data_IF_593107280683
#
_entry.id   IF_593107280683
#
_cell.length_a   1.000
_cell.length_b   1.000
_cell.length_c   1.000
_cell.angle_alpha   90.00
_cell.angle_beta   90.00
_cell.angle_gamma   90.00
#
_symmetry.space_group_name_H-M   'P 1'
#
loop_
_entity.id
_entity.type
_entity.pdbx_description
1 polymer ?
#
# COMPACT_ATOMS: atom_id res chain seq x y z
N UNK A 1 38.80 -17.92 -66.59
CA UNK A 1 39.41 -18.86 -65.20
C UNK A 1 38.12 -17.73 -64.01
N UNK A 2 37.27 -18.48 -63.91
CA UNK A 2 36.30 -17.51 -63.00
C UNK A 2 36.15 -17.82 -61.95
N UNK A 3 37.10 -17.16 -60.55
CA UNK A 3 36.76 -17.61 -59.13
C UNK A 3 35.46 -17.15 -58.37
N UNK A 4 34.52 -18.28 -58.36
CA UNK A 4 33.11 -18.07 -57.88
C UNK A 4 32.96 -18.08 -56.51
N UNK A 5 33.04 -16.89 -55.40
CA UNK A 5 33.03 -17.23 -54.11
C UNK A 5 31.51 -17.48 -53.38
N UNK A 6 31.23 -18.02 -52.14
CA UNK A 6 29.94 -18.22 -51.83
C UNK A 6 29.64 -17.46 -50.67
N UNK A 7 28.14 -16.77 -50.92
CA UNK A 7 28.01 -15.47 -50.38
C UNK A 7 27.39 -16.59 -48.96
N UNK A 8 28.26 -16.15 -47.77
CA UNK A 8 27.80 -16.14 -46.67
C UNK A 8 26.01 -15.91 -46.26
N UNK A 9 25.37 -17.08 -45.66
CA UNK A 9 23.98 -17.07 -45.38
C UNK A 9 23.95 -16.09 -43.81
N UNK A 10 23.44 -15.17 -44.02
CA UNK A 10 23.53 -14.63 -42.32
C UNK A 10 21.90 -15.54 -42.28
N UNK A 11 22.21 -15.68 -40.94
CA UNK A 11 21.55 -16.37 -40.07
C UNK A 11 20.69 -15.33 -38.82
N UNK A 12 19.25 -15.31 -39.31
CA UNK A 12 18.86 -14.14 -38.87
C UNK A 12 18.34 -15.06 -37.63
N UNK A 13 18.67 -14.79 -36.66
CA UNK A 13 18.48 -15.31 -35.29
C UNK A 13 17.53 -14.54 -34.76
N UNK A 14 16.33 -15.18 -34.79
CA UNK A 14 14.98 -14.25 -34.08
C UNK A 14 15.02 -14.09 -32.57
N UNK A 15 15.32 -13.40 -31.96
CA UNK A 15 15.27 -12.92 -30.87
C UNK A 15 13.90 -12.82 -30.30
N UNK A 16 13.69 -14.30 -30.15
CA UNK A 16 12.22 -14.52 -29.12
C UNK A 16 12.08 -13.42 -27.56
N UNK A 17 11.77 -12.64 -28.21
CA UNK A 17 11.64 -11.45 -26.79
C UNK A 17 10.97 -12.24 -25.33
N UNK A 18 11.44 -12.32 -24.58
CA UNK A 18 11.05 -12.54 -23.20
C UNK A 18 9.67 -11.99 -23.12
N UNK A 19 8.86 -12.66 -22.90
CA UNK A 19 7.34 -12.81 -22.28
C UNK A 19 7.81 -11.27 -20.87
N UNK A 20 7.62 -10.54 -21.18
CA UNK A 20 7.70 -8.86 -20.36
C UNK A 20 6.49 -9.53 -19.43
N UNK A 21 6.60 -9.87 -17.74
CA UNK A 21 6.06 -9.83 -16.50
C UNK A 21 5.19 -8.83 -16.16
N UNK A 22 4.03 -8.38 -16.42
CA UNK A 22 3.49 -7.43 -15.99
C UNK A 22 3.65 -6.74 -14.65
N UNK A 23 4.33 -5.89 -14.73
CA UNK A 23 4.99 -5.37 -13.33
C UNK A 23 3.90 -5.47 -12.30
N UNK A 24 4.25 -5.39 -11.20
CA UNK A 24 3.56 -5.71 -9.82
C UNK A 24 2.54 -4.52 -9.92
N UNK A 25 2.97 -3.54 -10.12
CA UNK A 25 2.35 -2.51 -9.89
C UNK A 25 1.29 -2.32 -10.86
N UNK A 26 1.32 -2.79 -12.12
CA UNK A 26 0.00 -2.95 -13.12
C UNK A 26 -1.14 -3.88 -12.46
N UNK A 27 -0.38 -4.63 -11.39
CA UNK A 27 -0.98 -6.09 -11.18
C UNK A 27 -1.63 -5.31 -10.40
N UNK A 28 -1.30 -4.84 -9.15
CA UNK A 28 -1.97 -3.49 -7.90
C UNK A 28 -2.55 -3.02 -8.20
N UNK A 29 -2.57 -1.84 -9.90
CA UNK A 29 -3.49 -1.18 -10.60
C UNK A 29 -4.90 -2.18 -10.91
N UNK A 30 -4.63 -2.87 -11.10
CA UNK A 30 -5.74 -3.87 -11.87
C UNK A 30 -5.91 -4.71 -10.56
N UNK A 31 -5.31 -4.87 -9.54
CA UNK A 31 -6.25 -5.01 -8.47
C UNK A 31 -7.19 -4.38 -7.59
N UNK A 32 -6.63 -2.82 -7.48
CA UNK A 32 -7.83 -1.76 -7.51
C UNK A 32 -8.57 -1.63 -8.12
N UNK A 33 -8.32 -1.82 -8.78
CA UNK A 33 -9.62 -1.72 -10.73
C UNK A 33 -10.77 -2.74 -10.35
N UNK A 34 -10.37 -3.78 -9.63
CA UNK A 34 -11.73 -5.09 -9.08
C UNK A 34 -11.42 -4.82 -7.63
N UNK A 35 -11.63 -4.53 -7.05
CA UNK A 35 -11.92 -4.98 -5.42
C UNK A 35 -12.93 -5.92 -5.05
N UNK A 36 -13.93 -5.95 -5.47
CA UNK A 36 -15.33 -6.55 -5.19
C UNK A 36 -14.96 -8.43 -5.80
N UNK A 37 -14.31 -8.15 -6.95
CA UNK A 37 -13.68 -10.11 -6.93
C UNK A 37 -12.31 -10.23 -5.96
N UNK A 38 -12.13 -9.30 -5.50
CA UNK A 38 -11.03 -9.83 -4.41
C UNK A 38 -11.27 -9.93 -2.77
N UNK A 39 -12.72 -8.80 -2.55
CA UNK A 39 -12.87 -8.77 -1.26
C UNK A 39 -13.29 -10.46 -0.73
N UNK A 40 -14.09 -10.81 -1.86
CA UNK A 40 -14.56 -12.34 -2.03
C UNK A 40 -14.08 -13.64 -1.56
N UNK A 41 -12.28 -13.56 -1.96
CA UNK A 41 -11.25 -14.45 -2.57
C UNK A 41 -10.73 -14.92 -0.86
N UNK A 42 -10.83 -14.20 0.71
CA UNK A 42 -9.55 -14.41 1.27
C UNK A 42 -10.44 -14.09 3.01
N UNK A 43 -10.37 -15.47 3.33
CA UNK A 43 -10.58 -15.45 5.16
C UNK A 43 -9.20 -14.52 5.65
N UNK A 44 -8.65 -14.79 4.82
CA UNK A 44 -6.76 -14.19 4.71
C UNK A 44 -6.92 -12.93 5.32
N UNK A 45 -7.52 -12.12 4.74
CA UNK A 45 -7.81 -10.39 4.97
C UNK A 45 -8.04 -9.85 6.17
N UNK A 46 -9.11 -11.47 6.46
CA UNK A 46 -9.23 -10.29 8.25
C UNK A 46 -8.35 -11.40 9.14
N UNK A 47 -8.23 -12.13 9.30
CA UNK A 47 -7.08 -12.61 9.71
C UNK A 47 -5.60 -11.89 10.13
N UNK A 48 -5.32 -11.43 8.64
CA UNK A 48 -4.51 -10.61 8.22
C UNK A 48 -4.27 -9.39 9.16
N UNK A 49 -5.57 -8.58 9.16
CA UNK A 49 -5.90 -7.48 9.77
C UNK A 49 -5.39 -7.59 10.74
N UNK A 50 -6.01 -8.81 11.64
CA UNK A 50 -5.76 -8.83 13.47
C UNK A 50 -4.87 -9.12 13.62
N UNK A 51 -3.91 -9.76 12.94
CA UNK A 51 -2.32 -9.58 13.08
C UNK A 51 -1.82 -8.55 12.91
N UNK A 52 -1.71 -7.90 11.83
CA UNK A 52 -1.45 -6.34 11.81
C UNK A 52 -1.60 -5.63 12.97
N UNK A 53 -3.00 -5.54 13.53
CA UNK A 53 -3.54 -4.85 14.43
C UNK A 53 -3.04 -5.12 16.12
N UNK A 54 -2.36 -6.50 16.40
CA UNK A 54 -1.71 -7.07 17.36
C UNK A 54 -0.70 -6.36 17.60
N UNK A 55 0.24 -5.51 16.53
CA UNK A 55 1.22 -5.24 16.63
C UNK A 55 1.25 -3.62 16.17
N UNK A 56 -0.10 -3.05 16.94
CA UNK A 56 -0.05 -1.65 17.19
C UNK A 56 0.53 -1.57 18.88
N UNK A 57 1.03 -0.45 18.87
CA UNK A 57 1.60 0.29 20.65
C UNK A 57 0.66 0.01 21.09
N UNK A 58 0.78 -0.39 22.55
CA UNK A 58 -0.39 -0.15 23.76
C UNK A 58 -0.64 1.17 24.26
N UNK A 59 -2.04 0.80 24.01
CA UNK A 59 -2.59 2.46 24.26
C UNK A 59 -2.34 3.55 23.14
N UNK A 60 -1.96 2.74 21.83
CA UNK A 60 -2.43 4.07 20.35
C UNK A 60 -3.45 4.12 20.25
N UNK A 61 -3.64 5.35 19.85
CA UNK A 61 -5.04 6.33 19.64
C UNK A 61 -5.12 6.51 17.96
N UNK A 62 -3.78 7.56 17.93
CA UNK A 62 -4.19 8.14 16.45
C UNK A 62 -3.35 7.48 15.56
N UNK A 63 -4.06 6.91 14.88
CA UNK A 63 -3.29 5.75 13.51
C UNK A 63 -3.87 6.26 12.45
N UNK A 64 -2.86 5.80 11.39
CA UNK A 64 -2.73 6.40 10.56
C UNK A 64 -2.39 5.40 9.00
N UNK A 65 -4.21 4.74 8.23
CA UNK A 65 -3.98 3.79 7.41
C UNK A 65 -3.51 4.25 5.84
N UNK A 66 -2.18 3.52 5.39
CA UNK A 66 -1.94 3.92 4.24
C UNK A 66 -2.97 2.91 3.03
N UNK A 67 -3.38 3.34 1.98
CA UNK A 67 -4.38 2.35 1.21
C UNK A 67 -5.40 1.57 2.12
N UNK A 68 -6.41 2.66 1.69
CA UNK A 68 -7.47 1.84 2.62
C UNK A 68 -8.54 0.98 1.80
N UNK A 69 -8.24 0.96 0.55
CA UNK A 69 -8.85 0.19 -0.27
C UNK A 69 -10.54 -0.09 0.02
N UNK A 70 -10.93 -1.47 0.05
CA UNK A 70 -12.25 -1.50 0.51
C UNK A 70 -12.87 -1.22 1.94
N UNK A 71 -11.92 -0.62 2.84
CA UNK A 71 -12.42 -0.93 4.15
C UNK A 71 -11.90 -1.69 5.38
N UNK A 72 -11.32 -2.91 4.98
CA UNK A 72 -10.96 -4.31 5.66
C UNK A 72 -10.12 -3.63 7.13
N UNK A 73 -8.68 -2.86 6.67
CA UNK A 73 -8.04 -2.72 8.14
C UNK A 73 -8.84 -1.98 8.71
N UNK A 74 -9.15 -0.65 8.22
CA UNK A 74 -10.31 0.36 8.85
C UNK A 74 -11.31 -0.09 9.67
N UNK A 75 -12.09 -1.12 8.91
CA UNK A 75 -13.06 -2.09 9.96
C UNK A 75 -12.26 -2.76 11.23
N UNK A 76 -11.14 -3.11 10.99
CA UNK A 76 -10.62 -4.22 11.70
C UNK A 76 -9.88 -3.24 13.05
N UNK A 77 -9.48 -1.72 12.84
CA UNK A 77 -8.86 -0.91 13.41
C UNK A 77 -10.24 -0.20 14.08
N UNK A 78 -11.22 -0.18 14.15
CA UNK A 78 -12.58 -0.04 14.68
C UNK A 78 -13.26 -0.93 15.47
N UNK A 79 -13.08 -2.06 15.28
CA UNK A 79 -13.72 -3.34 15.56
C UNK A 79 -12.75 -3.66 17.13
N UNK A 80 -11.55 -2.81 17.03
CA UNK A 80 -10.32 -3.51 17.94
C UNK A 80 -10.28 -2.09 18.78
N UNK A 81 -11.90 -1.09 18.94
CA UNK A 81 -11.04 -0.31 19.41
C UNK A 81 -10.79 1.29 19.28
N UNK A 82 -10.63 1.28 18.14
CA UNK A 82 -9.79 2.73 17.87
C UNK A 82 -10.94 3.27 17.83
N UNK A 83 -11.08 4.81 18.22
CA UNK A 83 -12.24 5.92 17.50
C UNK A 83 -12.28 6.39 16.36
N UNK A 84 -13.19 6.30 15.84
CA UNK A 84 -13.36 6.71 14.65
C UNK A 84 -12.20 8.44 14.37
N UNK A 85 -12.54 9.31 14.93
CA UNK A 85 -11.80 10.30 14.98
C UNK A 85 -10.64 10.34 15.51
N UNK A 86 -10.22 9.22 15.59
CA UNK A 86 -8.77 8.64 16.35
C UNK A 86 -8.13 8.25 14.60
N UNK A 87 -8.32 7.98 13.55
CA UNK A 87 -8.43 7.11 12.30
C UNK A 87 -8.27 7.95 11.16
N UNK A 88 -7.07 8.27 10.61
CA UNK A 88 -6.91 8.95 9.43
C UNK A 88 -6.51 8.12 8.30
N UNK A 89 -7.63 7.66 7.48
CA UNK A 89 -7.09 6.93 5.80
C UNK A 89 -6.57 7.62 4.54
N UNK A 90 -5.79 7.32 4.20
CA UNK A 90 -5.14 7.81 3.16
C UNK A 90 -5.54 7.03 1.52
N UNK A 91 -5.98 7.46 0.90
CA UNK A 91 -6.52 6.47 -0.71
C UNK A 91 -6.42 7.22 -1.43
N UNK A 92 -5.63 6.80 -2.25
CA UNK A 92 -5.22 7.44 -3.83
C UNK A 92 -6.56 7.30 -4.88
N UNK A 93 -7.03 6.21 -4.84
CA UNK A 93 -8.41 5.90 -5.70
C UNK A 93 -9.21 6.71 -5.12
N UNK A 94 -10.23 7.29 -5.84
CA UNK A 94 -11.32 8.62 -6.26
C UNK A 94 -12.04 7.93 -5.49
N UNK A 95 -12.67 6.65 -6.61
CA UNK A 95 -13.66 5.45 -6.27
C UNK A 95 -13.90 5.07 -5.15
N UNK A 96 -12.56 4.44 -4.55
CA UNK A 96 -12.17 3.95 -3.07
C UNK A 96 -12.55 5.06 -2.06
N UNK A 97 -11.59 5.94 -2.38
CA UNK A 97 -11.95 7.23 -1.35
C UNK A 97 -13.59 7.22 -1.20
N UNK A 98 -14.16 7.63 -2.25
CA UNK A 98 -16.02 8.12 -2.17
C UNK A 98 -16.54 6.46 -1.23
N UNK A 99 -16.32 5.28 -1.60
CA UNK A 99 -16.88 4.01 -0.97
C UNK A 99 -16.17 4.10 0.75
N UNK A 100 -15.33 4.49 0.73
CA UNK A 100 -14.63 4.74 2.39
C UNK A 100 -15.60 5.60 3.28
N UNK A 101 -15.54 6.77 2.54
CA UNK A 101 -16.65 7.90 3.41
C UNK A 101 -17.52 7.53 3.28
N UNK A 102 -18.43 6.64 2.19
CA UNK A 102 -19.83 6.19 2.79
C UNK A 102 -19.81 5.46 3.95
N UNK A 103 -18.78 4.46 3.95
CA UNK A 103 -18.67 2.78 4.78
C UNK A 103 -18.40 3.18 6.37
N UNK A 104 -17.43 4.89 6.02
CA UNK A 104 -17.21 5.36 7.67
C UNK A 104 -17.06 6.71 7.47
N UNK A 105 -18.40 7.30 8.00
CA UNK A 105 -18.64 9.19 7.80
C UNK A 105 -18.03 9.66 9.06
N UNK A 106 -17.55 8.46 10.03
CA UNK A 106 -16.87 9.35 10.95
C UNK A 106 -15.48 9.12 11.38
N UNK A 107 -14.90 8.46 9.95
CA UNK A 107 -13.50 8.36 9.99
C UNK A 107 -12.91 9.75 9.04
N UNK A 108 -11.94 10.35 9.63
CA UNK A 108 -10.90 10.94 8.72
C UNK A 108 -10.27 10.18 7.46
N UNK A 109 -11.31 10.67 6.26
CA UNK A 109 -10.69 9.68 4.88
C UNK A 109 -10.04 11.28 4.39
N UNK A 110 -8.78 10.72 3.47
CA UNK A 110 -8.16 11.88 2.47
C UNK A 110 -8.06 11.03 1.11
N UNK A 111 -8.58 11.87 0.29
CA UNK A 111 -8.20 11.33 -1.03
C UNK A 111 -6.98 11.74 -1.35
N UNK A 112 -5.92 11.22 -1.30
CA UNK A 112 -4.05 12.05 -1.73
C UNK A 112 -3.54 10.62 -1.94
N UNK A 113 -1.86 11.05 -1.92
CA UNK A 113 -0.92 10.17 -2.71
C UNK A 113 0.02 9.80 -1.31
N UNK A 114 0.21 8.85 -0.76
CA UNK A 114 1.00 8.52 0.87
C UNK A 114 2.41 9.24 0.45
N UNK A 115 2.73 9.23 -0.51
CA UNK A 115 4.21 10.35 -0.92
C UNK A 115 4.02 12.06 -0.13
N UNK A 116 2.98 12.33 0.25
CA UNK A 116 2.49 13.22 0.13
C UNK A 116 2.16 13.45 2.23
N UNK A 117 1.80 12.62 2.66
CA UNK A 117 1.76 12.49 4.06
C UNK A 117 1.90 12.82 5.16
N UNK A 118 3.03 13.89 4.82
CA UNK A 118 3.35 14.97 6.12
C UNK A 118 2.22 16.55 5.91
N UNK A 119 2.22 16.19 4.36
CA UNK A 119 1.45 17.24 4.35
C UNK A 119 0.28 17.14 4.49
N UNK A 120 -0.29 16.05 4.31
CA UNK A 120 -1.90 15.41 4.40
C UNK A 120 -1.84 15.35 6.32
N UNK A 121 -1.15 15.02 7.22
CA UNK A 121 -1.49 14.72 8.52
C UNK A 121 -1.67 16.36 9.08
N UNK A 122 -0.65 17.27 8.68
CA UNK A 122 -0.81 18.62 8.65
C UNK A 122 -2.08 19.22 9.10
N UNK A 123 -2.48 18.86 7.53
CA UNK A 123 -3.53 19.88 6.53
C UNK A 123 -4.70 19.49 7.17
N UNK A 124 -5.16 17.73 7.57
CA UNK A 124 -6.35 17.32 8.23
C UNK A 124 -6.56 17.71 9.71
N UNK A 125 -5.70 18.35 10.54
CA UNK A 125 -5.56 18.58 11.63
C UNK A 125 -6.03 17.52 12.77
N UNK A 126 -5.63 16.11 11.90
CA UNK A 126 -5.83 14.81 12.95
C UNK A 126 -4.69 15.14 13.85
N UNK A 127 -3.60 15.49 14.23
CA UNK A 127 -2.79 15.53 15.26
C UNK A 127 -2.37 16.88 15.51
N UNK A 128 -2.21 17.45 16.43
CA UNK A 128 -1.53 18.43 17.00
C UNK A 128 0.14 18.38 16.75
N UNK A 129 0.94 19.40 15.88
CA UNK A 129 2.01 19.05 15.91
C UNK A 129 3.56 18.06 16.98
N UNK A 130 2.85 18.46 18.13
CA UNK A 130 3.68 17.97 19.33
C UNK A 130 3.27 16.11 19.54
N UNK A 131 2.25 15.57 19.30
CA UNK A 131 1.89 14.32 19.66
C UNK A 131 2.10 13.19 18.59
N UNK A 132 2.90 13.34 17.52
CA UNK A 132 2.66 12.72 16.55
C UNK A 132 1.67 11.61 16.49
N UNK A 133 2.13 11.20 15.61
CA UNK A 133 1.21 9.66 15.30
C UNK A 133 1.42 8.60 15.77
N UNK A 134 0.27 7.42 16.83
CA UNK A 134 1.23 6.39 17.43
C UNK A 134 1.58 5.10 16.35
N UNK A 135 1.14 5.02 14.96
CA UNK A 135 1.09 3.94 14.48
C UNK A 135 0.97 4.44 12.90
N UNK A 136 1.56 3.79 11.94
CA UNK A 136 0.93 3.84 10.07
C UNK A 136 0.66 2.17 10.20
N UNK A 137 -0.11 1.86 10.16
CA UNK A 137 -0.81 0.68 8.89
C UNK A 137 -0.53 0.87 7.92
N UNK A 138 -0.16 0.27 6.94
CA UNK A 138 -0.10 -0.09 5.35
C UNK A 138 -0.31 -1.32 4.65
N UNK A 139 -1.20 -1.03 3.94
CA UNK A 139 -1.48 -2.44 3.10
C UNK A 139 -1.36 -2.02 1.48
N UNK A 140 -0.57 -0.89 1.57
CA UNK A 140 0.25 -0.62 -0.06
C UNK A 140 0.93 -1.93 -0.62
N UNK A 141 1.52 -2.68 -1.75
CA UNK A 141 1.99 -3.07 -2.54
C UNK A 141 3.22 -2.39 -2.57
N UNK A 142 4.10 -1.73 -1.07
CA UNK A 142 5.42 -1.04 -1.56
C UNK A 142 6.86 -1.72 -2.36
N UNK A 143 6.71 -3.26 -1.69
CA UNK A 143 7.52 -3.56 -3.07
C UNK A 143 7.74 -3.62 -4.54
N UNK A 144 6.19 -3.32 -4.94
CA UNK A 144 6.16 -2.95 -5.96
C UNK A 144 6.26 -1.78 -6.72
N UNK A 145 6.58 -1.16 -5.70
CA UNK A 145 6.69 0.57 -6.08
C UNK A 145 8.28 1.23 -6.66
N UNK A 146 8.76 1.64 -7.39
CA UNK A 146 9.74 2.78 -7.67
C UNK A 146 10.55 3.21 -6.35
N UNK A 147 11.56 2.53 -6.09
CA UNK A 147 12.45 3.09 -5.25
C UNK A 147 12.41 4.45 -4.58
N UNK A 148 12.11 5.00 -5.39
CA UNK A 148 12.33 6.78 -5.01
C UNK A 148 10.75 6.77 -4.30
N UNK A 149 9.83 6.24 -4.67
CA UNK A 149 8.64 6.51 -4.55
C UNK A 149 8.61 5.26 -2.75
N UNK A 150 8.97 4.68 -2.64
CA UNK A 150 9.39 3.63 -1.49
C UNK A 150 9.67 4.78 -0.65
N UNK A 151 10.61 5.42 -0.78
CA UNK A 151 11.84 6.46 -0.28
C UNK A 151 10.87 7.31 0.56
N UNK A 152 10.02 7.90 -0.54
CA UNK A 152 9.27 9.09 0.03
C UNK A 152 8.32 8.90 1.05
N UNK A 153 7.63 7.75 0.51
CA UNK A 153 6.31 7.45 1.35
C UNK A 153 7.23 7.33 2.94
N UNK A 154 8.00 6.31 2.95
CA UNK A 154 8.86 5.68 4.55
C UNK A 154 9.50 7.35 4.70
N UNK A 155 9.93 8.39 4.36
CA UNK A 155 10.49 9.32 4.97
C UNK A 155 9.14 10.35 5.58
N UNK A 156 7.91 10.02 4.92
CA UNK A 156 6.61 10.81 5.64
C UNK A 156 6.01 9.97 6.66
N UNK A 157 6.17 9.03 6.50
CA UNK A 157 6.19 7.72 7.54
C UNK A 157 6.62 8.28 8.57
N UNK A 158 7.97 8.21 8.72
CA UNK A 158 8.65 8.82 10.27
C UNK A 158 8.74 9.74 10.29
N UNK A 159 8.57 10.94 9.04
CA UNK A 159 8.27 11.90 10.07
C UNK A 159 6.62 12.32 10.85
N UNK A 160 6.07 11.88 10.58
CA UNK A 160 4.77 11.80 11.61
C UNK A 160 4.68 10.94 12.56
N UNK A 161 5.31 9.73 12.71
CA UNK A 161 5.28 8.69 13.89
C UNK A 161 6.14 9.87 15.11
N UNK A 162 5.49 9.62 15.99
CA UNK A 162 6.09 10.12 17.44
C UNK A 162 7.31 9.00 17.69
N UNK A 163 7.69 9.64 19.07
CA UNK A 163 8.61 8.55 19.45
C UNK A 163 8.20 7.50 20.04
N UNK A 164 9.08 6.09 19.64
CA UNK A 164 8.20 4.95 20.08
C UNK A 164 7.10 4.33 19.05
N UNK A 165 6.75 5.05 18.26
CA UNK A 165 5.86 5.09 17.18
C UNK A 165 6.31 4.19 16.22
N UNK A 166 4.85 3.34 15.49
CA UNK A 166 5.06 1.98 14.74
C UNK A 166 4.70 1.93 13.46
N UNK A 167 5.64 1.82 12.35
CA UNK A 167 5.25 1.49 10.68
C UNK A 167 4.92 0.33 10.96
N UNK A 168 3.76 -0.07 10.38
CA UNK A 168 3.09 -1.54 10.21
C UNK A 168 3.24 -2.15 9.05
N UNK A 169 4.03 -2.81 7.85
CA UNK A 169 3.77 -2.86 6.79
C UNK A 169 3.16 -4.42 6.36
N UNK A 170 2.12 -4.23 5.42
CA UNK A 170 1.81 -5.90 4.92
C UNK A 170 2.72 -5.78 3.52
N UNK A 171 3.01 -6.89 3.37
CA UNK A 171 3.39 -7.05 2.44
C UNK A 171 3.68 -8.76 1.66
N UNK A 172 2.99 -8.94 0.35
CA UNK A 172 3.20 -10.05 -0.42
C UNK A 172 4.17 -9.84 -0.54
N UNK A 173 4.76 -10.86 -0.08
CA UNK A 173 6.10 -11.58 -0.59
C UNK A 173 6.10 -13.45 -1.05
N UNK A 174 6.78 -13.62 -2.05
CA UNK A 174 6.89 -15.53 -2.18
C UNK A 174 7.42 -15.62 -0.92
N UNK A 175 6.58 -16.60 -0.28
CA UNK A 175 6.91 -16.88 1.47
C UNK A 175 8.15 -18.18 1.50
N UNK A 176 9.31 -17.01 1.71
CA UNK A 176 10.50 -17.83 2.10
C UNK A 176 10.42 -18.87 3.38
N UNK A 177 10.16 -19.72 3.26
CA UNK A 177 10.34 -20.41 4.34
C UNK A 177 11.43 -19.63 5.42
N UNK A 178 11.51 -19.16 6.43
CA UNK A 178 12.54 -18.64 7.56
C UNK A 178 12.83 -20.39 8.16
N UNK A 179 13.54 -21.07 7.56
CA UNK A 179 14.16 -22.21 8.00
C UNK A 179 15.26 -21.92 9.25
#
# INVERSE_FOLDING_TARGET
MSHDRPRARRDTQSRRGTPVQPDAWTFFRQWLRNPRAMAALSPSSRQLAKLMIEQLPEGAQHIVELGGGTGVFTQALLDNGIAPEKLLVVELNEELHQLLMRRFPSVHVVCGDAQELKAIVRGSGFTNEKSGVDAVVSGLGMLSMPRATQRAILTGVFDVLREGGRFIQFTYGPASPVS
#
